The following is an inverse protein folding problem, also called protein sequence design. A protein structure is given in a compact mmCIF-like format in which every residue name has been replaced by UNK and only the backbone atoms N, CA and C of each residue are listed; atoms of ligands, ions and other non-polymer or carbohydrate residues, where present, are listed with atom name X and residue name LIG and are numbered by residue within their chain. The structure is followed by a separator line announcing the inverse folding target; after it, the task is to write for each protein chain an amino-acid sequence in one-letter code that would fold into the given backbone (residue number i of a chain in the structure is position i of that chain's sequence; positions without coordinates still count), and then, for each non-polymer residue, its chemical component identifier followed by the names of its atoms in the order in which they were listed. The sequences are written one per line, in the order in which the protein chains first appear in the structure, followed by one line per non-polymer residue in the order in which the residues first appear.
data_IF_645161274404
#
_entry.id   IF_645161274404
#
_cell.length_a   1.000
_cell.length_b   1.000
_cell.length_c   1.000
_cell.angle_alpha   90.00
_cell.angle_beta   90.00
_cell.angle_gamma   90.00
#
_symmetry.space_group_name_H-M   'P 1'
#
loop_
_entity.id
_entity.type
_entity.pdbx_description
1 polymer ?
#
# COMPACT_ATOMS: atom_id res chain seq x y z
N UNK A 1 -52.47 -45.95 -59.06
CA UNK A 1 -52.01 -44.74 -58.77
C UNK A 1 -50.81 -45.33 -57.63
N UNK A 2 -49.61 -44.50 -58.20
CA UNK A 2 -48.03 -44.87 -57.79
C UNK A 2 -48.11 -44.03 -56.81
N UNK A 3 -46.61 -44.12 -55.76
CA UNK A 3 -45.63 -43.80 -55.00
C UNK A 3 -46.03 -44.18 -53.53
N UNK A 4 -45.12 -44.54 -52.97
CA UNK A 4 -43.74 -44.25 -52.78
C UNK A 4 -42.85 -45.23 -51.57
N UNK A 5 -42.01 -45.84 -51.56
CA UNK A 5 -40.62 -45.96 -50.51
C UNK A 5 -40.17 -44.83 -49.80
N UNK A 6 -40.08 -44.47 -48.82
CA UNK A 6 -38.92 -43.04 -47.92
C UNK A 6 -38.73 -43.98 -47.34
N UNK A 7 -37.50 -44.74 -47.13
CA UNK A 7 -36.49 -45.22 -45.90
C UNK A 7 -36.63 -43.64 -45.10
N UNK A 8 -36.35 -43.92 -43.65
CA UNK A 8 -35.52 -42.66 -42.94
C UNK A 8 -34.49 -43.36 -41.90
N UNK A 9 -33.30 -42.60 -41.97
CA UNK A 9 -31.76 -42.46 -41.36
C UNK A 9 -31.62 -42.59 -40.06
N UNK A 10 -31.14 -44.11 -39.76
CA UNK A 10 -30.32 -43.68 -38.27
C UNK A 10 -30.25 -42.39 -37.73
N UNK A 11 -30.22 -41.64 -36.62
CA UNK A 11 -29.29 -40.89 -36.25
C UNK A 11 -27.83 -41.27 -35.74
N UNK A 12 -27.07 -40.43 -36.42
CA UNK A 12 -25.49 -40.85 -35.65
C UNK A 12 -25.24 -39.78 -34.77
N UNK A 13 -24.67 -40.77 -33.71
CA UNK A 13 -24.24 -40.34 -32.46
C UNK A 13 -22.91 -39.43 -32.48
N UNK A 14 -23.68 -38.25 -32.31
CA UNK A 14 -22.47 -37.05 -31.93
C UNK A 14 -21.65 -37.18 -30.61
N UNK A 15 -20.48 -37.92 -30.89
CA UNK A 15 -19.56 -37.43 -29.68
C UNK A 15 -19.21 -36.11 -29.25
N UNK A 16 -19.73 -35.76 -28.03
CA UNK A 16 -18.99 -35.17 -27.12
C UNK A 16 -17.98 -33.99 -27.13
N UNK A 17 -18.32 -32.45 -27.34
CA UNK A 17 -17.87 -31.33 -27.55
C UNK A 17 -17.57 -31.25 -25.57
N UNK A 18 -17.81 -31.84 -24.84
CA UNK A 18 -17.74 -31.74 -23.27
C UNK A 18 -16.25 -31.96 -23.10
N UNK A 19 -15.40 -32.60 -23.87
CA UNK A 19 -14.21 -32.63 -23.15
C UNK A 19 -13.63 -31.57 -23.18
N UNK A 20 -13.39 -30.95 -23.95
CA UNK A 20 -12.35 -29.66 -24.43
C UNK A 20 -12.70 -28.32 -23.82
N UNK A 21 -13.68 -28.57 -22.75
CA UNK A 21 -13.65 -27.33 -21.54
C UNK A 21 -13.22 -26.86 -20.32
N UNK A 22 -12.73 -28.25 -20.52
CA UNK A 22 -12.01 -28.83 -19.05
C UNK A 22 -10.23 -28.40 -18.50
N UNK A 23 -9.44 -28.14 -19.68
CA UNK A 23 -7.91 -27.49 -19.60
C UNK A 23 -7.98 -26.08 -19.62
N UNK A 24 -8.80 -25.23 -19.36
CA UNK A 24 -8.39 -23.73 -19.56
C UNK A 24 -8.68 -23.48 -17.70
N UNK A 25 -8.46 -24.62 -17.10
CA UNK A 25 -8.08 -24.12 -15.64
C UNK A 25 -7.00 -23.55 -15.52
N UNK A 26 -7.19 -21.68 -15.41
CA UNK A 26 -6.04 -20.63 -15.37
C UNK A 26 -5.75 -20.92 -14.32
N UNK A 27 -4.69 -20.87 -13.91
CA UNK A 27 -4.18 -20.62 -12.71
C UNK A 27 -4.11 -18.93 -12.40
N UNK A 28 -5.66 -18.54 -12.61
CA UNK A 28 -5.50 -17.31 -12.03
C UNK A 28 -4.35 -16.37 -10.60
N UNK A 29 -3.17 -16.20 -10.89
CA UNK A 29 -1.88 -15.29 -9.87
C UNK A 29 -3.68 -14.23 -9.79
N UNK A 30 -4.32 -14.34 -8.73
CA UNK A 30 -4.75 -13.42 -7.92
C UNK A 30 -3.30 -12.59 -6.97
N UNK A 31 -3.62 -11.24 -7.38
CA UNK A 31 -2.57 -10.41 -7.02
C UNK A 31 -3.40 -10.12 -5.84
N UNK A 32 -2.89 -10.59 -4.44
CA UNK A 32 -3.96 -9.91 -3.19
C UNK A 32 -3.80 -8.61 -2.88
N UNK A 33 -4.98 -8.10 -2.53
CA UNK A 33 -5.13 -6.86 -2.02
C UNK A 33 -3.81 -5.47 -1.67
N UNK A 34 -3.88 -4.33 -1.15
CA UNK A 34 -2.54 -3.68 -0.47
C UNK A 34 -1.99 -4.60 0.37
N UNK A 35 -0.73 -5.45 0.83
CA UNK A 35 -0.65 -5.23 2.09
C UNK A 35 -0.63 -4.11 3.56
N UNK A 36 -0.75 -2.83 2.72
CA UNK A 36 -0.92 -1.60 3.53
C UNK A 36 -2.51 -1.46 4.40
N UNK A 37 -2.67 -1.22 5.60
CA UNK A 37 -3.48 -1.29 6.13
C UNK A 37 -4.45 0.18 5.33
N UNK A 38 -5.40 -0.40 4.49
CA UNK A 38 -6.35 0.66 3.73
C UNK A 38 -5.50 1.22 2.34
N UNK A 39 -4.98 0.64 1.44
CA UNK A 39 -3.78 0.34 0.62
C UNK A 39 -3.21 1.94 0.89
N UNK A 40 -2.71 2.51 2.04
CA UNK A 40 -2.04 3.90 2.48
C UNK A 40 -0.91 3.29 3.50
N UNK A 41 0.07 3.84 3.13
CA UNK A 41 0.84 3.73 4.30
C UNK A 41 0.38 4.90 5.60
N UNK A 42 0.07 5.02 6.82
CA UNK A 42 -0.02 5.58 7.59
C UNK A 42 0.44 7.35 7.53
N UNK A 43 -0.51 8.08 7.42
CA UNK A 43 -0.37 9.58 7.49
C UNK A 43 0.71 10.26 8.84
N UNK A 44 2.14 10.71 9.04
CA UNK A 44 2.37 11.52 10.21
C UNK A 44 1.65 12.34 11.08
N UNK A 45 1.46 12.18 11.70
CA UNK A 45 1.05 13.09 12.67
C UNK A 45 1.39 14.23 13.15
N UNK A 46 2.56 13.98 13.29
CA UNK A 46 3.87 15.50 13.63
C UNK A 46 3.07 16.74 13.50
N UNK A 47 3.00 17.64 14.12
CA UNK A 47 2.75 19.07 14.10
C UNK A 47 4.42 20.18 13.74
N UNK A 48 4.21 20.50 12.99
CA UNK A 48 5.56 21.42 12.91
C UNK A 48 5.40 22.69 13.51
N UNK A 49 6.49 23.19 13.90
CA UNK A 49 6.15 24.50 14.73
C UNK A 49 6.62 25.74 13.85
N UNK A 50 6.27 26.80 13.90
CA UNK A 50 6.21 27.81 13.16
C UNK A 50 7.15 28.78 14.06
N UNK A 51 8.42 28.99 12.52
CA UNK A 51 9.39 29.80 13.10
C UNK A 51 8.90 31.23 13.41
N UNK A 52 9.53 31.74 14.25
CA UNK A 52 9.02 33.18 15.45
C UNK A 52 9.70 34.33 13.56
N UNK A 53 9.47 34.74 14.22
CA UNK A 53 9.52 36.59 13.51
C UNK A 53 10.01 37.20 14.20
N UNK A 54 11.51 38.01 13.78
CA UNK A 54 12.46 38.90 14.94
C UNK A 54 11.65 40.08 14.93
N UNK A 55 10.98 40.73 15.97
CA UNK A 55 10.41 42.04 16.18
C UNK A 55 11.89 42.80 15.16
N UNK A 56 10.99 44.10 15.03
CA UNK A 56 11.35 45.74 14.06
C UNK A 56 12.14 46.23 15.58
N UNK A 57 11.37 46.40 16.22
CA UNK A 57 12.19 47.00 17.77
C UNK A 57 13.07 46.03 18.23
N UNK A 58 13.47 45.10 17.98
CA UNK A 58 14.52 44.05 18.92
C UNK A 58 15.67 44.66 19.52
N UNK A 59 15.78 46.18 19.40
CA UNK A 59 16.83 47.07 20.25
C UNK A 59 16.40 47.60 21.61
N UNK A 60 14.84 46.97 21.71
CA UNK A 60 14.55 47.34 23.00
C UNK A 60 14.45 46.21 24.16
N UNK A 61 14.52 46.28 25.42
CA UNK A 61 14.87 45.04 26.58
C UNK A 61 14.14 44.46 26.49
N UNK A 62 12.65 44.85 26.74
CA UNK A 62 11.46 44.46 26.32
C UNK A 62 11.43 43.50 25.61
N UNK A 63 11.31 43.93 24.06
CA UNK A 63 11.00 43.63 23.22
C UNK A 63 12.09 41.86 22.44
N UNK A 64 13.22 42.45 22.86
CA UNK A 64 15.07 41.18 22.89
C UNK A 64 14.14 40.33 24.17
N UNK A 65 13.64 40.45 25.38
CA UNK A 65 13.16 39.35 25.93
C UNK A 65 11.82 38.55 26.11
N UNK A 66 10.71 39.55 25.11
CA UNK A 66 9.58 38.30 24.56
C UNK A 66 9.70 37.91 23.69
N UNK A 67 11.04 38.12 22.52
CA UNK A 67 11.30 37.54 21.28
C UNK A 67 12.28 36.08 22.30
N UNK A 68 13.45 36.36 22.97
CA UNK A 68 13.79 35.00 23.33
C UNK A 68 13.08 33.81 24.06
N UNK A 69 12.05 34.53 24.86
CA UNK A 69 10.93 33.73 25.34
C UNK A 69 10.24 33.07 24.22
N UNK A 70 9.82 33.55 23.02
CA UNK A 70 9.41 32.71 21.86
C UNK A 70 10.47 31.87 21.14
N UNK A 71 11.39 32.08 21.02
CA UNK A 71 12.45 31.50 20.39
C UNK A 71 13.00 30.11 21.37
N UNK A 72 12.71 30.16 22.35
CA UNK A 72 12.86 29.29 23.31
C UNK A 72 11.78 27.86 23.15
N UNK A 73 10.84 28.69 23.54
CA UNK A 73 9.58 27.66 22.86
C UNK A 73 9.34 27.47 22.15
N UNK A 74 9.68 27.89 20.78
CA UNK A 74 9.94 27.44 19.28
C UNK A 74 11.02 26.02 19.51
N UNK A 75 12.04 26.52 20.02
CA UNK A 75 12.94 25.14 20.14
C UNK A 75 12.30 24.12 20.69
N UNK A 76 11.95 24.13 21.91
CA UNK A 76 11.23 23.00 22.50
C UNK A 76 10.28 22.32 21.54
N UNK A 77 9.51 23.20 20.89
CA UNK A 77 8.16 22.67 19.83
C UNK A 77 9.00 21.89 18.64
N UNK A 78 10.67 22.59 18.15
CA UNK A 78 11.27 22.12 17.35
C UNK A 78 11.62 20.78 17.84
N UNK A 79 11.94 20.81 19.16
CA UNK A 79 12.77 19.09 19.57
C UNK A 79 11.68 17.73 20.02
N UNK A 80 10.68 18.56 20.21
CA UNK A 80 9.84 17.34 20.14
C UNK A 80 8.82 17.04 18.39
N UNK A 81 9.17 17.79 17.67
CA UNK A 81 8.54 17.18 16.33
C UNK A 81 9.53 16.76 15.79
N UNK A 82 11.14 16.85 15.83
CA UNK A 82 11.75 15.76 15.32
C UNK A 82 11.71 14.80 15.92
N UNK A 83 11.54 14.69 17.51
CA UNK A 83 11.02 13.25 18.35
C UNK A 83 10.26 12.58 17.70
N UNK A 84 9.28 12.78 16.93
CA UNK A 84 7.45 12.72 16.15
C UNK A 84 7.98 11.99 15.09
N UNK A 85 8.82 13.00 14.41
CA UNK A 85 9.23 12.27 13.12
C UNK A 85 10.05 11.43 13.43
N UNK A 86 11.14 10.99 13.77
CA UNK A 86 12.31 9.95 14.24
C UNK A 86 11.35 8.50 14.32
N UNK A 87 10.20 9.00 15.54
CA UNK A 87 9.66 7.85 15.54
C UNK A 87 9.03 7.20 14.62
N UNK A 88 8.20 7.93 13.88
CA UNK A 88 7.46 7.58 12.46
C UNK A 88 8.39 7.06 11.53
N UNK A 89 9.36 7.33 11.54
CA UNK A 89 10.23 6.96 10.58
C UNK A 89 11.02 5.70 10.71
N UNK A 90 11.08 5.32 12.35
CA UNK A 90 12.09 3.81 12.85
C UNK A 90 10.67 2.83 12.42
N UNK A 91 9.57 3.39 12.90
CA UNK A 91 8.09 2.60 12.74
C UNK A 91 7.80 1.95 11.46
N UNK A 92 8.32 3.04 10.44
CA UNK A 92 8.24 2.93 8.73
C UNK A 92 9.58 2.15 8.45
N UNK A 93 10.54 2.43 8.94
CA UNK A 93 12.19 1.44 8.76
C UNK A 93 11.26 -0.09 8.69
N UNK A 94 10.97 -0.29 9.76
CA UNK A 94 10.71 -1.83 10.40
C UNK A 94 9.55 -2.47 9.36
N UNK A 95 8.59 -1.61 9.42
CA UNK A 95 7.39 -2.33 8.10
C UNK A 95 7.91 -2.53 6.69
N UNK A 96 8.88 -1.83 6.53
CA UNK A 96 9.38 -1.99 5.38
C UNK A 96 10.19 -3.51 5.11
N UNK A 97 11.39 -3.31 6.36
CA UNK A 97 12.10 -4.75 6.52
C UNK A 97 10.92 -5.83 6.49
N UNK A 98 10.12 -5.89 7.70
CA UNK A 98 9.19 -7.22 7.55
C UNK A 98 8.30 -7.58 6.14
N UNK A 99 8.24 -6.41 5.18
CA UNK A 99 7.96 -6.43 4.00
C UNK A 99 8.78 -7.20 2.82
N UNK A 100 9.85 -6.74 3.02
CA UNK A 100 11.35 -7.33 2.36
C UNK A 100 10.87 -8.77 3.07
N UNK A 101 11.29 -9.10 3.72
CA UNK A 101 11.24 -10.27 4.46
C UNK A 101 10.38 -11.42 3.99
N UNK A 102 8.71 -10.96 4.23
CA UNK A 102 8.15 -11.81 3.59
C UNK A 102 7.90 -11.98 1.70
N UNK A 103 8.31 -10.99 1.42
CA UNK A 103 9.25 -11.13 -0.47
C UNK A 103 9.84 -11.82 -0.33
N UNK A 104 11.26 -12.10 0.65
CA UNK A 104 12.10 -13.17 -0.02
C UNK A 104 11.66 -14.54 0.93
N UNK A 105 10.65 -14.43 1.49
CA UNK A 105 10.60 -16.03 2.13
C UNK A 105 9.41 -16.62 0.86
N UNK A 106 8.40 -15.69 0.64
CA UNK A 106 7.70 -15.91 -0.99
C UNK A 106 8.63 -16.29 -2.17
N UNK A 107 9.71 -16.11 -2.20
CA UNK A 107 10.41 -16.15 -3.39
C UNK A 107 11.40 -17.41 -3.20
N UNK A 108 12.08 -17.85 -1.83
CA UNK A 108 12.27 -18.84 -1.36
C UNK A 108 11.06 -20.30 -1.57
N UNK A 109 9.94 -20.39 -1.14
CA UNK A 109 8.99 -21.08 -0.81
C UNK A 109 8.49 -21.29 -2.88
N UNK A 110 8.78 -20.50 -4.08
CA UNK A 110 8.30 -20.66 -4.84
C UNK A 110 9.62 -21.34 -5.76
N UNK A 111 10.70 -21.38 -5.72
CA UNK A 111 12.21 -21.46 -6.10
C UNK A 111 12.60 -23.09 -5.08
N UNK A 112 11.80 -23.54 -4.10
CA UNK A 112 12.16 -24.85 -3.26
C UNK A 112 11.46 -26.35 -4.34
N UNK A 113 12.65 -26.79 -4.23
CA UNK A 113 12.60 -28.43 -5.15
C UNK A 113 11.38 -29.53 -4.73
#
# INVERSE_FOLDING_TARGET
MTLARHARPHPARSPSLVALALLLASSQAQAQDSRLPDSRYPAMSCSKPVKPFTPLDINSAAAAAQYKLVVERYNQQAQAYTACVNAYLDVAMADVQRIQQQMDAAVAAANAP
#
